data_IF_990091422757
#
_entry.id   IF_990091422757
#
_cell.length_a   1.000
_cell.length_b   1.000
_cell.length_c   1.000
_cell.angle_alpha   90.00
_cell.angle_beta   90.00
_cell.angle_gamma   90.00
#
_symmetry.space_group_name_H-M   'P 1'
#
loop_
_entity.id
_entity.type
_entity.pdbx_description
1 polymer ?
#
# COMPACT_ATOMS: atom_id res chain seq x y z
N UNK A 1 -2.73 -26.31 -8.99
CA UNK A 1 -2.40 -24.62 -8.69
C UNK A 1 -1.11 -24.78 -8.06
N UNK A 2 -0.84 -24.07 -8.68
CA UNK A 2 1.03 -23.67 -7.56
C UNK A 2 0.41 -22.86 -6.64
N UNK A 3 1.23 -23.19 -5.52
CA UNK A 3 1.15 -22.83 -4.28
C UNK A 3 2.29 -21.50 -4.43
N UNK A 4 1.88 -20.18 -3.47
CA UNK A 4 2.68 -18.66 -3.65
C UNK A 4 4.47 -19.40 -3.36
N UNK A 5 3.98 -20.53 -2.36
CA UNK A 5 6.17 -21.23 -1.95
C UNK A 5 6.91 -21.69 -3.33
N UNK A 6 6.13 -21.98 -4.25
CA UNK A 6 5.97 -22.57 -4.99
C UNK A 6 6.27 -21.41 -6.69
N UNK A 7 6.19 -20.34 -6.40
CA UNK A 7 6.67 -18.93 -7.43
C UNK A 7 7.78 -19.06 -7.66
N UNK A 8 8.08 -19.28 -8.74
CA UNK A 8 9.75 -18.91 -8.99
C UNK A 8 10.22 -17.03 -9.03
N UNK A 9 10.61 -16.72 -8.26
CA UNK A 9 11.17 -15.27 -8.15
C UNK A 9 12.33 -14.96 -9.02
N UNK A 10 12.35 -13.99 -10.37
CA UNK A 10 13.48 -14.15 -10.82
C UNK A 10 13.75 -12.71 -10.55
N UNK A 11 15.31 -12.13 -10.11
CA UNK A 11 15.92 -10.59 -9.95
C UNK A 11 15.32 -9.61 -11.17
N UNK A 12 15.26 -8.51 -10.78
CA UNK A 12 15.62 -7.55 -12.08
C UNK A 12 16.44 -7.55 -12.77
N UNK A 13 16.00 -7.79 -14.19
CA UNK A 13 17.50 -7.02 -14.88
C UNK A 13 16.80 -5.73 -15.91
N UNK A 14 17.46 -4.24 -15.08
CA UNK A 14 16.72 -3.35 -15.20
C UNK A 14 17.43 -3.12 -17.10
N UNK A 15 18.79 -3.76 -17.27
CA UNK A 15 18.91 -3.82 -18.82
C UNK A 15 18.04 -4.10 -19.76
N UNK A 16 17.67 -5.36 -19.29
CA UNK A 16 17.36 -6.07 -20.15
C UNK A 16 15.68 -5.88 -20.76
N UNK A 17 14.81 -5.41 -19.15
CA UNK A 17 14.02 -5.00 -18.98
C UNK A 17 13.87 -3.37 -19.76
N UNK A 18 14.83 -2.40 -20.11
CA UNK A 18 14.91 -1.29 -20.75
C UNK A 18 14.83 -1.51 -22.33
N UNK A 19 15.88 -2.50 -22.84
CA UNK A 19 15.73 -3.08 -24.08
C UNK A 19 14.67 -3.51 -24.67
N UNK A 20 14.32 -4.73 -23.91
CA UNK A 20 12.85 -4.91 -24.22
C UNK A 20 11.66 -4.17 -24.59
N UNK A 21 11.12 -3.40 -23.46
CA UNK A 21 10.15 -2.57 -23.15
C UNK A 21 10.23 -1.07 -24.43
N UNK A 22 11.60 -0.91 -24.56
CA UNK A 22 12.15 0.50 -25.48
C UNK A 22 11.47 -0.25 -27.03
N UNK A 23 11.87 -1.61 -27.50
CA UNK A 23 11.67 -2.23 -28.85
C UNK A 23 10.02 -2.37 -28.76
N UNK A 24 9.38 -2.46 -27.71
CA UNK A 24 7.78 -2.92 -27.90
C UNK A 24 7.30 -1.60 -28.03
N UNK A 25 7.57 -0.16 -27.44
CA UNK A 25 7.38 1.23 -27.36
C UNK A 25 7.31 1.62 -29.14
N UNK A 26 8.85 1.22 -29.19
CA UNK A 26 8.97 1.33 -31.06
C UNK A 26 8.21 1.03 -31.72
N UNK A 27 7.62 -0.38 -31.65
CA UNK A 27 6.87 -1.79 -32.36
C UNK A 27 5.36 -0.48 -32.23
N UNK A 28 5.10 -0.17 -31.18
CA UNK A 28 4.03 0.69 -30.72
C UNK A 28 3.68 1.87 -31.75
N UNK A 29 4.53 2.60 -31.38
CA UNK A 29 5.03 3.92 -32.06
C UNK A 29 4.42 3.91 -34.39
N UNK A 30 5.39 2.73 -34.30
CA UNK A 30 5.37 2.49 -36.23
C UNK A 30 4.52 1.59 -36.63
N UNK A 31 3.23 0.74 -35.47
CA UNK A 31 2.28 0.37 -35.91
C UNK A 31 1.19 1.03 -36.84
N UNK A 32 0.78 0.34 -37.62
CA UNK A 32 0.09 0.67 -39.15
C UNK A 32 -1.43 1.31 -39.32
N UNK A 33 -1.79 0.69 -37.69
CA UNK A 33 -3.73 0.64 -37.27
C UNK A 33 -3.36 0.43 -36.05
N UNK A 34 -4.94 0.46 -35.64
CA UNK A 34 -5.39 0.65 -34.26
C UNK A 34 -5.55 -0.63 -33.49
N UNK A 35 -5.62 -1.38 -35.22
CA UNK A 35 -5.27 -3.06 -34.83
C UNK A 35 -4.17 -3.27 -33.96
N UNK A 36 -3.28 -2.95 -34.47
CA UNK A 36 -1.74 -3.46 -34.53
C UNK A 36 -1.52 -2.38 -33.18
N UNK A 37 -1.80 -1.43 -32.77
CA UNK A 37 -0.97 -0.95 -31.49
C UNK A 37 -1.92 -1.83 -30.21
N UNK A 38 -3.19 -1.82 -30.84
CA UNK A 38 -3.85 -3.00 -29.73
C UNK A 38 -3.24 -4.32 -29.60
N UNK A 39 -3.09 -4.83 -30.55
CA UNK A 39 -2.16 -6.11 -30.27
C UNK A 39 -0.62 -5.90 -29.87
N UNK A 40 -0.19 -5.05 -29.68
CA UNK A 40 1.08 -4.37 -29.04
C UNK A 40 1.00 -4.02 -28.00
N UNK A 41 -0.06 -3.15 -27.25
CA UNK A 41 -0.41 -3.10 -26.23
C UNK A 41 -1.05 -4.06 -25.32
N UNK A 42 -1.37 -5.37 -25.75
CA UNK A 42 -1.73 -6.46 -24.57
C UNK A 42 0.36 -7.16 -24.73
N UNK A 43 0.64 -7.20 -25.84
CA UNK A 43 2.32 -7.60 -25.81
C UNK A 43 2.79 -6.30 -24.10
N UNK A 44 2.76 -5.14 -24.68
CA UNK A 44 3.57 -5.02 -23.25
C UNK A 44 2.83 -4.74 -22.10
N UNK A 45 1.66 -4.82 -21.80
CA UNK A 45 0.85 -5.11 -20.60
C UNK A 45 1.48 -6.97 -20.29
N UNK A 46 1.56 -7.55 -20.95
CA UNK A 46 1.83 -8.80 -20.63
C UNK A 46 3.64 -8.77 -20.01
N UNK A 47 3.99 -8.18 -20.95
CA UNK A 47 5.55 -8.16 -20.37
C UNK A 47 5.54 -6.93 -19.29
N UNK A 48 5.08 -6.04 -18.53
CA UNK A 48 4.73 -5.26 -17.53
C UNK A 48 4.22 -6.19 -16.50
N UNK A 49 3.25 -7.17 -16.71
CA UNK A 49 3.14 -8.33 -15.83
C UNK A 49 4.17 -9.08 -15.45
N UNK A 50 4.70 -9.32 -16.01
CA UNK A 50 5.73 -10.25 -15.27
C UNK A 50 7.09 -9.53 -14.91
N UNK A 51 7.51 -8.42 -14.89
CA UNK A 51 7.68 -6.94 -14.42
C UNK A 51 7.43 -7.43 -13.12
N UNK A 52 6.29 -6.82 -12.75
CA UNK A 52 5.39 -6.59 -11.64
C UNK A 52 5.61 -7.46 -10.74
N UNK A 53 5.12 -8.83 -11.18
CA UNK A 53 4.50 -10.01 -10.55
C UNK A 53 5.81 -10.48 -9.86
N UNK A 54 7.45 -9.81 -10.14
CA UNK A 54 8.60 -10.44 -9.52
C UNK A 54 9.05 -9.36 -8.67
N UNK A 55 8.51 -7.80 -8.72
CA UNK A 55 8.60 -6.68 -7.92
C UNK A 55 7.57 -7.10 -6.58
N UNK A 56 6.23 -8.14 -7.17
CA UNK A 56 5.11 -8.23 -6.34
C UNK A 56 6.20 -9.43 -5.32
N UNK A 57 6.43 -10.52 -6.02
CA UNK A 57 7.19 -11.31 -4.49
C UNK A 57 8.27 -11.03 -4.12
N UNK A 58 8.79 -10.25 -4.23
CA UNK A 58 10.06 -9.71 -3.34
C UNK A 58 9.00 -9.05 -2.30
N UNK A 59 8.18 -8.19 -2.61
CA UNK A 59 7.98 -7.30 -1.75
C UNK A 59 6.80 -8.34 -0.69
N UNK A 60 6.43 -9.20 -1.06
CA UNK A 60 5.15 -10.04 0.02
C UNK A 60 6.15 -10.32 0.46
N UNK A 61 7.75 -11.33 -0.14
CA UNK A 61 8.33 -12.15 0.75
C UNK A 61 9.36 -11.21 1.55
N UNK A 62 9.78 -10.15 1.67
CA UNK A 62 10.57 -9.20 1.99
C UNK A 62 9.53 -9.16 3.69
N UNK A 63 7.82 -8.55 3.49
CA UNK A 63 7.22 -7.88 4.07
C UNK A 63 6.77 -9.31 5.46
N UNK A 64 6.97 -10.42 4.83
CA UNK A 64 6.65 -12.00 5.70
C UNK A 64 8.38 -12.16 6.53
N UNK A 65 9.17 -11.56 6.19
CA UNK A 65 10.00 -11.53 7.35
C UNK A 65 10.67 -10.51 6.72
N UNK A 66 11.09 -9.14 7.17
CA UNK A 66 11.95 -7.94 7.17
C UNK A 66 13.65 -8.17 7.69
N UNK A 67 13.52 -9.70 8.06
CA UNK A 67 15.15 -9.97 8.60
C UNK A 67 16.03 -11.09 7.30
N UNK A 68 15.13 -11.29 6.55
CA UNK A 68 15.61 -12.18 5.86
C UNK A 68 16.40 -11.34 4.74
N UNK A 69 17.92 -11.85 4.87
CA UNK A 69 18.98 -10.85 3.95
C UNK A 69 18.62 -10.76 2.72
N UNK A 70 18.28 -12.21 1.93
CA UNK A 70 18.12 -11.95 0.35
C UNK A 70 16.48 -11.22 0.04
N UNK A 71 15.89 -11.17 0.87
CA UNK A 71 14.85 -10.54 0.28
C UNK A 71 14.98 -9.09 0.43
N UNK A 72 15.82 -8.92 1.74
CA UNK A 72 16.09 -7.74 2.09
C UNK A 72 16.85 -7.16 0.79
N UNK A 73 17.47 -7.66 0.21
CA UNK A 73 18.63 -7.47 -0.55
C UNK A 73 17.80 -7.08 -2.00
N UNK A 74 16.53 -7.91 -2.14
CA UNK A 74 15.90 -7.88 -3.44
C UNK A 74 15.17 -6.56 -3.17
N UNK A 75 14.67 -6.54 -2.14
CA UNK A 75 13.96 -5.08 -1.74
C UNK A 75 14.69 -3.44 -2.51
N UNK A 76 15.94 -3.97 -1.94
CA UNK A 76 17.13 -2.50 -1.74
C UNK A 76 17.19 -2.45 -3.13
N UNK A 77 17.21 -3.28 -4.44
CA UNK A 77 17.62 -3.11 -5.45
C UNK A 77 16.85 -2.84 -6.21
N UNK A 78 15.17 -3.09 -5.98
CA UNK A 78 13.57 -2.97 -6.57
C UNK A 78 13.65 -1.06 -6.03
N UNK A 79 14.08 -0.90 -4.80
CA UNK A 79 13.90 0.57 -4.40
C UNK A 79 14.78 1.38 -5.67
N UNK A 80 15.83 1.57 -5.77
CA UNK A 80 16.58 1.36 -7.15
C UNK A 80 16.64 1.50 -8.58
N UNK A 81 15.54 0.69 -8.70
CA UNK A 81 15.59 0.38 -10.52
C UNK A 81 14.02 0.24 -10.75
N UNK A 82 13.28 0.56 -9.20
CA UNK A 82 11.47 0.95 -9.24
C UNK A 82 11.04 2.14 -10.16
N UNK A 83 11.97 3.18 -10.10
CA UNK A 83 12.18 4.61 -10.73
C UNK A 83 12.23 4.88 -12.35
N UNK A 84 13.17 3.67 -12.59
CA UNK A 84 13.75 3.67 -14.17
C UNK A 84 12.82 3.36 -14.99
N UNK A 85 12.08 2.09 -14.17
CA UNK A 85 11.09 0.88 -14.81
C UNK A 85 9.86 2.39 -15.08
N UNK A 86 9.29 3.26 -13.97
CA UNK A 86 8.56 4.31 -13.97
C UNK A 86 8.80 4.85 -15.31
N UNK A 87 10.09 5.28 -15.83
CA UNK A 87 10.12 6.10 -16.41
C UNK A 87 10.07 5.60 -18.30
N UNK A 88 10.54 3.78 -18.32
CA UNK A 88 10.39 3.74 -19.43
C UNK A 88 8.52 3.13 -19.57
N UNK A 89 7.66 3.27 -18.17
CA UNK A 89 6.01 3.09 -18.64
C UNK A 89 6.03 4.67 -19.15
N UNK A 90 6.29 5.69 -18.17
CA UNK A 90 5.89 6.99 -19.29
C UNK A 90 6.20 7.01 -20.25
N UNK A 91 7.25 7.02 -20.97
CA UNK A 91 7.22 6.90 -21.97
C UNK A 91 6.59 6.44 -22.68
N UNK A 92 6.31 4.87 -22.57
CA UNK A 92 5.00 4.04 -23.30
C UNK A 92 3.41 5.10 -23.01
N UNK A 93 3.04 5.39 -21.63
CA UNK A 93 2.29 6.32 -21.80
C UNK A 93 1.93 7.21 -22.41
N UNK A 94 3.25 7.91 -22.93
CA UNK A 94 3.09 9.02 -24.17
C UNK A 94 2.93 8.95 -24.94
N UNK A 95 3.36 7.39 -25.29
CA UNK A 95 3.04 7.62 -27.35
C UNK A 95 1.62 6.78 -27.30
N UNK A 96 1.10 5.97 -25.73
CA UNK A 96 -0.24 5.87 -26.14
C UNK A 96 -1.53 7.08 -26.46
N UNK A 97 -0.57 7.97 -25.17
CA UNK A 97 -1.77 9.40 -25.43
C UNK A 97 -1.84 10.28 -27.02
N UNK A 98 -0.20 10.28 -27.49
CA UNK A 98 -0.10 10.64 -28.52
C UNK A 98 -0.26 10.18 -29.70
N UNK A 99 -1.23 8.85 -30.02
CA UNK A 99 -1.07 7.90 -31.14
C UNK A 99 -2.35 8.57 -31.87
N UNK A 100 -2.12 8.33 -33.18
CA UNK A 100 -3.18 8.89 -34.34
C UNK A 100 -4.37 8.21 -33.95
N UNK A 101 -4.04 6.74 -33.25
CA UNK A 101 -5.81 5.63 -33.22
C UNK A 101 -6.20 5.72 -32.07
N UNK A 102 -5.53 6.67 -31.39
CA UNK A 102 -6.33 6.92 -29.93
C UNK A 102 -7.82 6.91 -30.08
N UNK A 103 -8.91 7.63 -30.87
CA UNK A 103 -10.06 7.41 -31.08
C UNK A 103 -10.94 5.96 -30.78
N UNK A 104 -9.96 5.29 -32.26
CA UNK A 104 -10.17 3.86 -32.04
C UNK A 104 -9.75 3.12 -30.79
N UNK A 105 -8.69 3.44 -30.39
CA UNK A 105 -8.03 2.54 -28.82
C UNK A 105 -8.78 2.78 -27.83
N UNK A 106 -9.49 3.88 -27.62
CA UNK A 106 -10.60 4.02 -26.91
C UNK A 106 -11.85 3.99 -26.46
N UNK A 107 -11.97 3.16 -27.59
CA UNK A 107 -13.46 2.39 -28.20
C UNK A 107 -13.10 0.92 -28.17
N UNK A 108 -12.40 0.75 -28.25
CA UNK A 108 -11.76 -0.70 -27.98
C UNK A 108 -11.27 -1.11 -26.53
N UNK A 109 -10.34 -0.22 -25.83
CA UNK A 109 -9.87 -0.08 -24.34
C UNK A 109 -10.71 0.29 -23.18
N UNK A 110 -11.61 1.30 -23.51
CA UNK A 110 -11.90 2.22 -22.74
C UNK A 110 -11.34 3.85 -22.75
N UNK A 111 -11.57 4.74 -22.04
CA UNK A 111 -11.26 6.22 -22.04
C UNK A 111 -10.44 6.10 -20.85
N UNK A 112 -10.50 5.34 -19.83
CA UNK A 112 -10.14 5.54 -18.65
C UNK A 112 -8.18 4.96 -18.71
N UNK A 113 -7.77 4.05 -19.16
CA UNK A 113 -6.09 3.72 -19.42
C UNK A 113 -5.51 5.18 -20.08
N UNK A 114 -6.30 5.79 -20.77
CA UNK A 114 -6.16 7.26 -21.59
C UNK A 114 -5.91 8.51 -20.76
N UNK A 115 -6.88 8.34 -19.69
CA UNK A 115 -7.19 9.04 -18.44
C UNK A 115 -6.00 8.78 -17.82
N UNK A 116 -5.66 7.92 -17.18
CA UNK A 116 -4.93 7.39 -16.08
C UNK A 116 -3.16 7.78 -16.77
N UNK A 117 -2.98 7.24 -18.06
CA UNK A 117 -1.43 7.64 -18.67
C UNK A 117 -1.94 9.02 -18.23
N UNK A 118 -2.73 10.18 -18.91
CA UNK A 118 -2.31 11.40 -18.92
C UNK A 118 -2.06 12.31 -17.46
N UNK A 119 -2.97 11.09 -16.40
CA UNK A 119 -2.56 11.24 -14.56
C UNK A 119 -0.86 11.33 -14.84
N UNK A 120 -0.53 10.21 -15.04
CA UNK A 120 0.63 9.93 -14.80
C UNK A 120 1.71 10.76 -15.68
N UNK A 121 1.52 11.29 -16.74
CA UNK A 121 2.68 11.69 -17.42
C UNK A 121 2.87 13.31 -16.67
N UNK A 122 1.97 13.62 -16.13
CA UNK A 122 1.93 15.06 -14.76
C UNK A 122 2.58 14.76 -13.62
N UNK A 123 2.55 13.25 -13.04
CA UNK A 123 3.25 12.93 -12.14
C UNK A 123 5.04 12.28 -12.59
N UNK A 124 5.39 12.69 -13.38
CA UNK A 124 6.60 11.98 -13.12
C UNK A 124 7.50 12.35 -14.31
N UNK A 125 8.49 13.19 -14.51
CA UNK A 125 10.07 13.36 -15.06
C UNK A 125 10.62 12.68 -14.90
N UNK A 126 11.88 13.16 -15.65
CA UNK A 126 13.34 12.07 -15.40
C UNK A 126 14.01 12.76 -14.36
N UNK A 127 13.85 14.07 -14.50
CA UNK A 127 14.24 15.07 -12.58
C UNK A 127 13.88 14.85 -11.78
N UNK A 128 13.34 13.91 -11.19
CA UNK A 128 12.86 13.58 -10.30
C UNK A 128 13.44 11.73 -9.64
N UNK A 129 13.73 11.25 -10.84
CA UNK A 129 14.27 9.48 -10.59
C UNK A 129 15.37 9.62 -9.38
N UNK A 130 16.15 10.63 -9.25
CA UNK A 130 16.71 10.48 -8.05
C UNK A 130 16.00 10.46 -6.59
N UNK A 131 15.48 11.72 -6.71
CA UNK A 131 14.08 11.53 -5.24
C UNK A 131 13.15 10.45 -5.13
N UNK A 132 13.03 9.96 -6.14
CA UNK A 132 12.10 8.66 -6.06
C UNK A 132 12.68 7.20 -5.53
N UNK A 133 14.18 7.28 -6.05
CA UNK A 133 14.70 6.35 -5.17
C UNK A 133 14.48 6.42 -3.39
N UNK A 134 14.65 8.02 -3.26
CA UNK A 134 15.28 8.08 -1.92
C UNK A 134 13.75 8.01 -1.48
N UNK A 135 12.96 8.54 -1.24
CA UNK A 135 11.50 8.45 -1.51
C UNK A 135 11.72 6.83 -0.87
N UNK A 136 11.55 5.85 -2.17
CA UNK A 136 11.46 4.46 -1.91
C UNK A 136 12.64 4.04 -0.36
N UNK A 137 13.86 4.23 -0.58
CA UNK A 137 14.47 4.02 0.15
C UNK A 137 14.14 4.63 1.53
N UNK A 138 14.05 5.87 1.94
CA UNK A 138 13.06 6.12 3.61
C UNK A 138 11.93 5.31 3.81
N UNK A 139 10.81 4.75 2.84
CA UNK A 139 10.07 4.26 3.19
C UNK A 139 10.22 2.44 3.42
N UNK A 140 10.83 2.40 2.78
CA UNK A 140 11.79 0.74 3.22
C UNK A 140 12.46 0.83 4.55
N UNK A 141 12.89 2.04 5.10
CA UNK A 141 13.78 2.34 6.39
C UNK A 141 12.56 1.98 7.37
N UNK A 142 11.57 3.13 7.14
CA UNK A 142 10.13 3.19 8.01
C UNK A 142 9.48 1.50 8.26
N UNK A 143 9.28 1.17 7.45
CA UNK A 143 9.23 -0.46 7.61
C UNK A 143 9.90 -1.43 8.16
N UNK A 144 11.35 -1.43 7.57
CA UNK A 144 12.04 -1.95 8.31
C UNK A 144 12.52 -1.66 10.21
N UNK A 145 11.95 -0.30 10.66
CA UNK A 145 12.18 -0.29 12.11
C UNK A 145 10.81 -0.45 12.68
N UNK A 146 9.43 -0.40 12.13
CA UNK A 146 8.78 -0.86 12.62
C UNK A 146 7.98 -2.23 13.02
N UNK A 147 8.92 -3.58 11.63
CA UNK A 147 8.83 -4.51 11.51
C UNK A 147 9.82 -5.21 13.00
N UNK A 148 11.31 -4.21 13.00
CA UNK A 148 12.01 -4.59 13.98
C UNK A 148 11.52 -4.35 15.51
N UNK A 149 10.51 -4.42 15.76
CA UNK A 149 9.82 -4.27 17.20
C UNK A 149 10.09 -5.62 18.12
N UNK A 150 10.75 -4.80 19.55
CA UNK A 150 10.77 -5.71 19.88
C UNK A 150 10.77 -5.49 21.76
N UNK A 151 9.19 -5.83 22.14
CA UNK A 151 9.11 -4.96 23.21
C UNK A 151 8.69 -6.12 24.36
N UNK A 152 9.56 -6.12 25.40
CA UNK A 152 9.59 -6.98 26.91
C UNK A 152 8.45 -6.38 27.67
N UNK A 153 7.32 -7.74 27.31
CA UNK A 153 6.37 -7.29 28.02
C UNK A 153 5.66 -8.61 28.91
N UNK A 154 5.30 -8.57 30.62
CA UNK A 154 5.15 -9.64 31.28
C UNK A 154 6.55 -11.44 30.51
N UNK A 155 7.77 -11.11 30.73
CA UNK A 155 8.31 -11.63 31.22
C UNK A 155 8.80 -12.33 29.59
N UNK A 156 7.82 -12.30 28.59
CA UNK A 156 7.68 -12.44 26.79
C UNK A 156 8.14 -11.36 26.05
N UNK A 157 9.16 -11.31 25.01
CA UNK A 157 9.29 -10.25 23.80
C UNK A 157 7.82 -10.41 22.90
N UNK A 158 7.49 -9.64 22.45
CA UNK A 158 6.25 -9.03 21.81
C UNK A 158 6.85 -8.45 20.44
N UNK A 159 6.05 -8.55 19.59
CA UNK A 159 5.95 -7.27 18.46
C UNK A 159 5.08 -6.12 18.67
N UNK A 160 4.59 -5.53 17.51
CA UNK A 160 3.54 -4.23 17.89
C UNK A 160 2.07 -4.81 17.71
N UNK A 161 2.17 -5.52 16.77
CA UNK A 161 0.55 -6.14 16.73
C UNK A 161 0.52 -7.60 17.75
N UNK A 162 1.56 -8.28 18.31
CA UNK A 162 1.50 -9.41 19.39
C UNK A 162 1.03 -8.82 20.72
N UNK A 163 1.58 -7.28 20.56
CA UNK A 163 1.09 -6.59 22.23
C UNK A 163 -0.50 -5.82 22.18
N UNK A 164 -0.73 -5.90 20.80
CA UNK A 164 -2.49 -5.08 20.95
C UNK A 164 -2.88 -6.25 21.84
N UNK A 165 -3.13 -7.63 21.96
CA UNK A 165 -3.90 -8.60 22.18
C UNK A 165 -4.08 -8.02 23.85
N UNK A 166 -3.10 -7.29 24.81
CA UNK A 166 -3.02 -6.53 25.57
C UNK A 166 -3.56 -5.34 26.29
N UNK A 167 -3.69 -4.60 25.14
CA UNK A 167 -4.21 -3.07 25.06
C UNK A 167 -5.69 -3.34 24.66
N UNK A 168 -6.08 -4.50 24.73
CA UNK A 168 -7.76 -4.31 25.00
C UNK A 168 -8.19 -5.55 26.07
N UNK A 169 -7.25 -5.96 26.96
CA UNK A 169 -7.52 -6.85 28.34
C UNK A 169 -8.34 -6.20 28.99
N UNK A 170 -9.21 -6.89 29.75
CA UNK A 170 -10.47 -6.56 30.27
C UNK A 170 -9.65 -5.58 31.90
N UNK A 171 -8.21 -6.44 32.02
CA UNK A 171 -7.61 -6.03 33.14
C UNK A 171 -6.92 -4.42 32.81
N UNK A 172 -7.44 -3.69 33.86
CA UNK A 172 -7.31 -2.34 33.72
C UNK A 172 -5.37 -1.97 33.74
N UNK A 173 -4.93 -2.51 34.58
CA UNK A 173 -3.15 -2.51 34.92
C UNK A 173 -1.98 -2.97 33.96
N UNK A 174 -3.03 -4.07 33.24
CA UNK A 174 -2.58 -4.85 32.13
C UNK A 174 -2.47 -4.02 30.53
N UNK A 175 -3.86 -3.65 30.74
CA UNK A 175 -3.93 -2.20 29.49
C UNK A 175 -2.67 -1.00 29.59
N UNK A 176 -2.80 -0.39 30.57
CA UNK A 176 -2.59 0.69 31.01
C UNK A 176 -1.00 0.25 30.78
N UNK A 177 -0.24 -0.92 31.33
CA UNK A 177 0.97 -1.33 31.35
C UNK A 177 1.30 -1.58 29.70
N UNK A 178 0.66 -2.43 29.08
CA UNK A 178 0.69 -2.51 27.88
C UNK A 178 1.28 -1.02 26.81
N UNK A 179 -0.07 -0.26 26.92
CA UNK A 179 -0.16 0.92 26.27
C UNK A 179 1.07 1.73 26.24
N UNK A 180 2.11 1.25 27.70
CA UNK A 180 3.41 2.24 28.38
C UNK A 180 4.26 1.81 27.77
N UNK A 181 4.17 0.15 27.27
CA UNK A 181 5.28 -0.04 27.18
C UNK A 181 5.55 -0.32 25.37
N UNK A 182 4.22 0.02 24.90
CA UNK A 182 4.15 0.17 23.18
C UNK A 182 4.60 1.70 23.31
N UNK A 183 4.41 3.01 23.75
CA UNK A 183 4.61 4.29 23.85
C UNK A 183 5.78 4.23 24.22
N UNK A 184 6.55 3.75 24.97
CA UNK A 184 8.41 3.70 25.00
C UNK A 184 9.35 3.45 23.78
N UNK A 185 8.52 2.07 23.31
CA UNK A 185 9.33 1.71 21.98
C UNK A 185 9.16 2.58 20.91
N UNK A 186 7.61 3.50 20.95
CA UNK A 186 8.03 4.78 20.39
C UNK A 186 9.09 5.54 20.37
N UNK A 187 8.75 6.17 21.53
CA UNK A 187 9.29 7.13 22.45
C UNK A 187 10.70 7.05 22.41
N UNK A 188 11.40 5.88 22.42
CA UNK A 188 12.78 5.26 22.17
C UNK A 188 13.52 5.50 20.83
N UNK A 189 12.71 5.24 19.42
CA UNK A 189 12.76 5.60 18.37
C UNK A 189 12.56 6.97 17.69
N UNK A 190 11.55 7.48 18.78
CA UNK A 190 10.98 8.98 18.04
C UNK A 190 11.97 10.37 17.05
N UNK A 191 13.38 10.04 17.38
CA UNK A 191 14.31 10.75 16.74
C UNK A 191 14.15 10.16 15.15
N UNK A 192 14.62 8.87 15.39
CA UNK A 192 14.60 8.27 13.90
C UNK A 192 13.23 8.19 13.20
N UNK A 193 11.91 7.96 13.72
CA UNK A 193 11.15 8.51 12.82
C UNK A 193 11.12 9.72 12.74
N UNK A 194 10.95 10.77 13.45
CA UNK A 194 10.78 12.31 12.51
C UNK A 194 11.76 12.29 11.92
N UNK A 195 13.45 12.01 11.97
CA UNK A 195 14.28 12.02 10.97
C UNK A 195 13.38 11.55 9.44
N UNK A 196 12.80 10.16 9.59
CA UNK A 196 12.57 9.29 8.13
C UNK A 196 11.46 10.28 7.64
N UNK A 197 10.60 10.70 8.92
CA UNK A 197 9.11 11.58 8.15
C UNK A 197 9.50 12.88 7.69
N UNK A 198 10.70 13.67 8.62
CA UNK A 198 11.03 14.85 7.43
C UNK A 198 11.51 14.70 6.73
N UNK A 199 12.39 13.94 6.48
CA UNK A 199 13.24 13.41 4.87
C UNK A 199 11.84 13.06 4.02
N UNK A 200 11.16 12.60 4.28
CA UNK A 200 9.70 11.77 3.51
C UNK A 200 9.25 13.13 2.89
N UNK A 201 8.87 14.36 3.62
CA UNK A 201 8.28 15.52 3.72
C UNK A 201 9.34 16.03 2.50
N UNK A 202 10.34 16.45 2.78
CA UNK A 202 11.65 17.64 2.19
C UNK A 202 11.77 16.45 0.83
N UNK A 203 11.89 15.53 0.32
CA UNK A 203 11.69 14.61 -0.88
C UNK A 203 10.65 15.16 -1.59
N UNK A 204 9.31 14.94 -1.05
CA UNK A 204 7.98 14.76 -1.58
C UNK A 204 7.95 16.24 -2.02
N UNK A 205 8.27 17.69 -1.45
CA UNK A 205 8.06 18.68 -1.78
C UNK A 205 9.13 18.88 -2.63
N UNK A 206 10.27 18.65 -2.84
CA UNK A 206 10.92 18.64 -4.02
C UNK A 206 11.26 18.27 -5.18
N UNK A 207 10.38 16.97 -5.56
CA UNK A 207 9.87 16.45 -6.66
C UNK A 207 8.91 17.67 -7.15
N UNK A 208 7.97 17.95 -6.24
CA UNK A 208 6.65 18.25 -6.26
C UNK A 208 6.81 19.95 -6.94
N UNK A 209 7.99 20.36 -7.01
CA UNK A 209 8.76 21.96 -7.23
C UNK A 209 9.43 21.36 -8.35
N UNK A 210 10.55 20.60 -8.55
CA UNK A 210 10.87 20.19 -10.26
C UNK A 210 9.71 19.89 -10.76
N UNK A 211 8.66 19.34 -10.39
CA UNK A 211 7.59 19.34 -11.68
C UNK A 211 6.85 20.39 -11.82
N UNK A 212 6.91 21.45 -11.25
CA UNK A 212 6.72 22.91 -11.43
C UNK A 212 4.53 22.80 -10.18
N UNK A 213 5.20 22.09 -9.33
CA UNK A 213 3.78 22.34 -8.64
C UNK A 213 4.44 23.08 -7.10
N UNK A 214 3.22 23.26 -6.51
CA UNK A 214 3.45 24.84 -5.65
C UNK A 214 4.09 23.71 -3.87
N UNK A 215 3.18 22.37 -4.18
CA UNK A 215 3.46 21.54 -3.07
C UNK A 215 3.35 19.74 -3.13
N UNK A 216 3.74 19.07 -2.79
CA UNK A 216 3.37 18.22 -2.89
C UNK A 216 1.67 17.20 -2.71
N UNK A 217 0.72 18.67 -2.52
CA UNK A 217 -0.45 18.52 -2.12
C UNK A 217 -0.99 17.81 -3.69
N UNK A 218 -0.46 18.29 -4.44
CA UNK A 218 -1.29 18.26 -6.20
C UNK A 218 -0.87 17.15 -6.82
N UNK A 219 0.85 17.12 -7.03
CA UNK A 219 1.15 15.60 -7.18
C UNK A 219 0.63 14.46 -6.27
N UNK A 220 0.33 14.81 -4.86
CA UNK A 220 0.33 13.55 -4.35
C UNK A 220 -1.10 13.08 -4.90
N UNK A 221 -2.42 14.00 -5.44
CA UNK A 221 -3.49 13.88 -6.30
C UNK A 221 -3.44 12.69 -7.23
N UNK A 222 -2.64 13.64 -8.13
CA UNK A 222 -1.78 12.80 -9.57
C UNK A 222 -1.39 11.41 -9.50
N UNK A 223 -0.62 11.20 -8.45
CA UNK A 223 0.34 9.91 -7.95
C UNK A 223 -1.01 9.09 -7.43
N UNK A 224 -2.09 9.02 -7.21
CA UNK A 224 -3.17 8.68 -6.77
C UNK A 224 -4.30 8.30 -7.57
N UNK A 225 -4.14 8.96 -8.81
CA UNK A 225 -4.98 8.52 -10.14
C UNK A 225 -6.22 9.36 -9.66
N UNK A 226 -6.22 10.30 -8.77
CA UNK A 226 -7.69 11.53 -8.71
C UNK A 226 -8.60 12.33 -9.95
N UNK A 227 -9.50 11.61 -10.64
CA UNK A 227 -9.41 12.16 -11.58
C UNK A 227 -11.20 12.79 -11.43
N UNK A 228 -11.70 12.72 -10.63
CA UNK A 228 -13.23 12.97 -10.16
C UNK A 228 -13.65 13.63 -8.91
N UNK A 229 -12.08 13.75 -8.01
CA UNK A 229 -12.20 14.69 -7.06
C UNK A 229 -11.34 15.27 -6.60
N UNK A 230 -11.23 16.82 -5.73
CA UNK A 230 -9.82 17.28 -5.17
C UNK A 230 -9.81 18.33 -4.64
N UNK A 231 -8.63 18.30 -3.64
CA UNK A 231 -8.45 18.66 -2.07
C UNK A 231 -9.66 19.55 -1.44
N UNK A 232 -10.81 20.54 -2.53
CA UNK A 232 -11.70 21.29 -2.12
C UNK A 232 -12.66 20.01 -1.69
N UNK A 233 -12.96 19.39 -2.46
CA UNK A 233 -14.15 18.38 -1.90
C UNK A 233 -13.71 17.05 -1.02
N UNK A 234 -12.77 17.25 -0.75
CA UNK A 234 -12.11 16.75 0.78
C UNK A 234 -12.28 17.58 1.78
N UNK A 235 -11.58 19.09 1.38
CA UNK A 235 -11.95 19.74 2.59
C UNK A 235 -13.39 19.82 3.58
N UNK A 236 -14.39 20.13 2.13
CA UNK A 236 -15.81 19.91 2.52
C UNK A 236 -16.66 18.94 3.14
N UNK A 237 -15.95 17.34 2.75
CA UNK A 237 -16.38 16.69 2.97
C UNK A 237 -15.76 16.42 4.98
N UNK A 238 -14.42 16.60 4.96
CA UNK A 238 -13.81 16.48 6.41
C UNK A 238 -14.98 17.78 7.48
N UNK A 239 -15.14 18.68 6.27
CA UNK A 239 -16.37 19.51 7.64
C UNK A 239 -17.51 19.24 7.59
N UNK A 240 -17.83 18.18 7.17
CA UNK A 240 -19.05 17.48 7.22
C UNK A 240 -18.96 16.36 8.59
N UNK A 241 -17.84 15.37 8.49
CA UNK A 241 -17.52 14.48 9.19
C UNK A 241 -17.06 15.01 10.60
N UNK A 242 -16.43 16.07 11.04
CA UNK A 242 -16.13 17.31 12.19
C UNK A 242 -18.10 17.36 12.46
N UNK A 243 -19.02 18.05 11.72
CA UNK A 243 -19.99 18.73 12.10
C UNK A 243 -21.05 17.61 12.61
N UNK A 244 -20.86 15.98 11.45
CA UNK A 244 -22.02 15.33 11.75
C UNK A 244 -21.89 14.22 12.86
N UNK A 245 -20.47 13.05 12.04
CA UNK A 245 -19.84 12.49 13.14
C UNK A 245 -19.00 12.35 14.17
N UNK A 246 -18.36 13.75 14.28
CA UNK A 246 -17.31 13.77 15.54
C UNK A 246 -18.97 13.70 16.91
N UNK A 247 -19.73 15.14 16.90
CA UNK A 247 -21.18 14.28 18.13
C UNK A 247 -21.44 12.78 18.08
N UNK A 248 -21.33 12.23 17.15
CA UNK A 248 -21.64 11.00 17.17
C UNK A 248 -20.71 9.86 18.10
N UNK A 249 -19.23 10.03 17.49
CA UNK A 249 -18.57 9.73 18.10
C UNK A 249 -18.30 9.73 19.50
N UNK A 250 -18.49 11.20 20.16
CA UNK A 250 -18.52 11.50 21.08
C UNK A 250 -19.11 10.57 22.42
N UNK A 251 -21.02 10.50 21.75
CA UNK A 251 -21.87 9.82 22.12
C UNK A 251 -21.60 8.50 22.58
N UNK A 252 -21.10 7.77 21.60
CA UNK A 252 -20.25 6.41 21.36
C UNK A 252 -19.50 6.40 22.87
N UNK A 253 -18.38 6.98 22.91
CA UNK A 253 -17.30 6.97 23.77
C UNK A 253 -17.88 7.59 25.14
N UNK A 254 -18.50 7.89 25.76
CA UNK A 254 -19.72 8.21 26.76
C UNK A 254 -20.40 6.86 26.97
N UNK A 255 -21.32 6.68 26.24
CA UNK A 255 -21.90 4.75 26.16
C UNK A 255 -20.73 4.05 26.31
N UNK A 256 -20.01 4.02 25.84
CA UNK A 256 -18.72 3.16 26.17
C UNK A 256 -17.97 3.53 27.63
N UNK A 257 -17.59 4.33 28.14
CA UNK A 257 -17.67 4.75 29.22
C UNK A 257 -18.36 4.39 30.38
N UNK A 258 -19.64 5.16 30.10
CA UNK A 258 -21.03 3.96 31.12
C UNK A 258 -20.77 2.54 31.21
N UNK A 259 -20.84 2.02 30.16
CA UNK A 259 -20.67 0.88 30.13
C UNK A 259 -19.02 -0.25 30.78
N UNK A 260 -18.43 0.53 31.11
CA UNK A 260 -17.10 0.24 31.45
C UNK A 260 -16.92 0.85 33.03
N UNK A 261 -18.30 1.48 33.60
CA UNK A 261 -17.94 2.12 34.94
C UNK A 261 -16.79 3.09 34.76
N UNK A 262 -16.40 3.93 34.07
CA UNK A 262 -14.88 5.00 33.92
C UNK A 262 -15.96 6.41 33.70
N UNK A 263 -15.45 6.90 34.71
CA UNK A 263 -15.57 8.46 35.16
C UNK A 263 -15.06 9.06 34.02
N UNK A 264 -13.98 8.97 33.24
CA UNK A 264 -13.03 9.40 32.08
C UNK A 264 -12.45 8.12 31.32
N UNK A 265 -12.74 8.21 30.27
CA UNK A 265 -11.75 7.44 29.66
C UNK A 265 -10.43 7.87 29.26
N UNK A 266 -9.23 7.18 29.61
CA UNK A 266 -8.10 7.07 29.26
C UNK A 266 -7.29 6.28 27.74
N UNK A 267 -6.49 7.26 27.08
CA UNK A 267 -6.10 6.22 25.96
C UNK A 267 -6.01 4.62 26.08
N UNK A 268 -6.03 4.15 26.99
CA UNK A 268 -5.36 3.12 27.31
C UNK A 268 -7.19 2.08 27.24
N UNK A 269 -8.07 3.25 27.42
CA UNK A 269 -9.31 2.46 27.55
C UNK A 269 -10.31 2.34 26.96
N UNK A 270 -9.97 3.10 25.29
CA UNK A 270 -10.84 2.90 24.21
C UNK A 270 -10.27 1.23 23.59
N UNK A 271 -9.38 0.55 23.35
CA UNK A 271 -9.87 -0.68 23.08
C UNK A 271 -10.69 -1.26 23.77
N UNK A 272 -10.88 -0.76 25.12
CA UNK A 272 -11.54 -2.35 25.70
C UNK A 272 -13.51 -2.02 25.77
N UNK A 273 -13.81 -2.44 24.80
CA UNK A 273 -15.67 -2.24 24.73
C UNK A 273 -16.98 -2.97 25.74
N UNK A 274 -16.28 -4.18 26.53
CA UNK A 274 -17.21 -4.75 27.51
C UNK A 274 -16.25 -4.89 28.62
N UNK A 275 -17.06 -5.18 30.01
CA UNK A 275 -16.23 -5.38 31.27
C UNK A 275 -15.88 -6.91 31.38
N UNK A 276 -16.56 -7.74 30.70
CA UNK A 276 -16.63 -9.34 29.91
C UNK A 276 -15.97 -9.56 29.11
N UNK A 277 -14.62 -8.62 28.40
CA UNK A 277 -14.45 -8.48 27.92
C UNK A 277 -14.62 -8.60 25.84
N UNK A 278 -13.91 -8.44 25.00
CA UNK A 278 -13.72 -7.98 23.96
C UNK A 278 -14.46 -9.13 22.98
N UNK A 279 -15.28 -9.23 21.92
CA UNK A 279 -15.56 -10.04 21.32
C UNK A 279 -13.83 -10.87 20.63
N UNK A 280 -13.61 -12.31 20.72
CA UNK A 280 -12.64 -12.79 20.12
C UNK A 280 -13.16 -13.98 19.32
N UNK A 281 -12.03 -14.31 18.70
CA UNK A 281 -12.39 -15.12 17.39
C UNK A 281 -12.60 -17.02 18.51
N UNK A 282 -13.39 -17.45 18.28
CA UNK A 282 -13.12 -19.03 18.98
C UNK A 282 -12.60 -20.31 17.82
N UNK A 283 -11.40 -20.58 18.61
CA UNK A 283 -10.76 -21.99 17.49
C UNK A 283 -9.48 -21.42 17.28
N UNK A 284 -8.96 -22.49 16.55
CA UNK A 284 -6.92 -22.35 15.91
C UNK A 284 -7.70 -21.68 14.76
N UNK A 285 -6.15 -20.90 14.17
CA UNK A 285 -6.52 -20.71 12.73
C UNK A 285 -6.58 -21.74 11.81
N UNK A 286 -6.44 -23.12 11.63
CA UNK A 286 -7.39 -23.77 10.58
C UNK A 286 -8.61 -24.06 10.51
N UNK A 287 -9.57 -24.15 12.33
CA UNK A 287 -11.24 -24.19 12.18
C UNK A 287 -11.68 -22.49 12.06
N UNK A 288 -10.80 -21.55 12.23
CA UNK A 288 -11.62 -20.21 11.63
C UNK A 288 -11.15 -19.89 10.01
N UNK A 289 -9.90 -20.74 9.05
CA UNK A 289 -10.03 -20.69 7.76
C UNK A 289 -11.15 -21.77 7.48
N UNK A 290 -11.48 -23.15 8.07
CA UNK A 290 -13.12 -23.71 7.71
C UNK A 290 -14.11 -23.04 7.68
N UNK A 291 -14.34 -22.69 9.17
CA UNK A 291 -15.67 -21.24 8.93
C UNK A 291 -15.46 -20.00 8.05
N UNK A 292 -14.79 -19.77 7.63
CA UNK A 292 -14.74 -18.65 6.22
C UNK A 292 -14.95 -19.37 5.57
N UNK A 293 -14.29 -20.58 4.82
CA UNK A 293 -14.55 -20.99 3.86
C UNK A 293 -15.75 -21.71 3.37
N UNK A 294 -16.59 -22.12 4.59
CA UNK A 294 -17.75 -22.61 4.60
C UNK A 294 -18.97 -20.93 4.67
N UNK A 295 -18.66 -19.85 5.43
CA UNK A 295 -18.87 -18.44 4.74
C UNK A 295 -18.87 -18.30 3.62
N UNK A 296 -17.75 -18.21 2.74
CA UNK A 296 -17.61 -17.75 1.47
C UNK A 296 -18.64 -18.64 0.79
N UNK A 297 -18.54 -19.94 1.23
CA UNK A 297 -19.46 -20.92 0.23
C UNK A 297 -20.71 -20.67 0.12
N UNK A 298 -21.51 -20.35 1.37
CA UNK A 298 -22.83 -19.85 1.66
C UNK A 298 -23.69 -18.20 1.18
N UNK A 299 -22.40 -17.70 0.88
CA UNK A 299 -22.59 -16.16 0.44
C UNK A 299 -23.23 -16.14 -1.00
N UNK A 300 -22.15 -16.97 -2.01
CA UNK A 300 -22.37 -16.85 -3.51
C UNK A 300 -21.19 -18.11 -3.99
N UNK A 301 -21.66 -18.56 -5.22
CA UNK A 301 -20.64 -19.56 -5.99
C UNK A 301 -19.15 -18.87 -6.47
N UNK A 302 -19.68 -17.65 -6.36
CA UNK A 302 -18.29 -16.58 -6.88
C UNK A 302 -17.35 -16.54 -5.59
N UNK A 303 -17.94 -16.33 -4.94
CA UNK A 303 -17.34 -16.46 -3.13
C UNK A 303 -16.62 -17.87 -2.60
N UNK A 304 -17.19 -18.67 -2.95
CA UNK A 304 -16.89 -19.84 -3.14
C UNK A 304 -16.07 -20.13 -3.85
N UNK A 305 -15.56 -20.03 -4.97
CA UNK A 305 -14.74 -20.10 -6.14
C UNK A 305 -14.09 -19.81 -5.90
N UNK A 306 -13.80 -18.12 -5.09
CA UNK A 306 -12.63 -17.44 -4.90
C UNK A 306 -12.12 -17.88 -4.04
N UNK A 307 -12.43 -17.91 -2.56
CA UNK A 307 -11.76 -18.13 -1.48
C UNK A 307 -11.23 -19.63 -1.17
N UNK A 308 -11.80 -20.66 -2.07
CA UNK A 308 -11.30 -21.74 -2.29
C UNK A 308 -9.96 -22.10 -3.30
N UNK A 309 -10.07 -21.07 -4.25
CA UNK A 309 -8.69 -20.41 -5.12
C UNK A 309 -7.35 -19.84 -3.87
N UNK A 310 -7.73 -18.92 -3.20
CA UNK A 310 -7.41 -18.12 -2.21
C UNK A 310 -6.24 -19.62 -0.83
N UNK A 311 -7.02 -20.63 -0.59
CA UNK A 311 -6.83 -21.25 0.38
C UNK A 311 -5.91 -22.03 -0.20
N UNK A 312 -6.09 -23.24 -1.79
CA UNK A 312 -5.36 -23.73 -2.43
C UNK A 312 -4.30 -23.40 -3.05
N UNK A 313 -4.29 -21.75 -3.44
CA UNK A 313 -3.15 -21.43 -4.18
C UNK A 313 -1.93 -20.93 -3.19
#
# INVERSE_FOLDING_TARGET
MLKFSEYEYRPLEIEKITKDLTLLIEKFKNAKSAKQQSEILKEINDYRSDVETNMSLANVRFTINTQDPYYKKQKEMIDEVAPSYTALVNQFYKALVESPFRKSLEKKEGKLIFKMAEVALKAFDDSIIEDLVQENKLTTKYDALIASAKIRFQGKIYNLSELSKFLQSNVKATRAAASKAQSKWFEKHLEELDQIFDQLVHVRHQMATKLGYKNFVELGYLRLGRLDYDAKDVAAYRDQIYKYVVPLSKKLFRRQAKRLHLRAMKYYDYNLQFLSGNATPHGTTNELLQSAKQMYKEMSFETDQFFTFMCDS
#
